data_IF_783541294012
#
_entry.id   IF_783541294012
#
_cell.length_a   1.000
_cell.length_b   1.000
_cell.length_c   1.000
_cell.angle_alpha   90.00
_cell.angle_beta   90.00
_cell.angle_gamma   90.00
#
_symmetry.space_group_name_H-M   'P 1'
#
loop_
_entity.id
_entity.type
_entity.pdbx_description
1 polymer ?
#
# COMPACT_ATOMS: atom_id res chain seq x y z
N UNK A 1 1.09 4.46 -11.72
CA UNK A 1 1.76 5.72 -12.76
C UNK A 1 3.01 4.73 -13.13
N UNK A 2 3.47 4.23 -12.07
CA UNK A 2 4.69 3.37 -12.31
C UNK A 2 4.69 2.29 -13.10
N UNK A 3 3.60 1.55 -12.90
CA UNK A 3 3.20 0.34 -13.60
C UNK A 3 3.20 0.54 -15.12
N UNK A 4 2.15 1.63 -15.29
CA UNK A 4 1.99 2.46 -17.36
C UNK A 4 3.51 2.88 -17.54
N UNK A 5 4.59 3.50 -16.67
CA UNK A 5 5.80 3.89 -17.35
C UNK A 5 6.87 2.45 -17.47
N UNK A 6 6.34 1.42 -17.08
CA UNK A 6 6.41 -0.11 -17.02
C UNK A 6 6.01 -0.76 -18.08
N UNK A 7 5.28 -0.32 -18.85
CA UNK A 7 4.72 -0.62 -20.18
C UNK A 7 3.60 -2.07 -19.76
N UNK A 8 3.79 -2.22 -18.02
CA UNK A 8 2.65 -3.39 -17.58
C UNK A 8 1.09 -2.72 -17.95
N UNK A 9 0.25 -3.89 -18.51
CA UNK A 9 -0.90 -3.86 -19.07
C UNK A 9 -2.26 -4.59 -17.66
N UNK A 10 -1.43 -4.74 -16.34
CA UNK A 10 -2.36 -4.86 -15.00
C UNK A 10 -1.77 -5.09 -14.01
N UNK A 11 -2.74 -4.68 -13.32
CA UNK A 11 -2.53 -4.49 -11.84
C UNK A 11 -3.26 -5.76 -10.91
N UNK A 12 -2.30 -6.26 -9.85
CA UNK A 12 -2.50 -7.07 -8.66
C UNK A 12 -2.39 -6.85 -7.60
N UNK A 13 -3.16 -6.96 -6.71
CA UNK A 13 -3.29 -6.57 -5.01
C UNK A 13 -3.97 -7.10 -3.80
N UNK A 14 -3.09 -7.11 -2.78
CA UNK A 14 -3.88 -7.67 -2.08
C UNK A 14 -4.41 -6.88 -1.02
N UNK A 15 -5.68 -7.33 -0.59
CA UNK A 15 -6.64 -6.75 0.85
C UNK A 15 -7.09 -7.51 1.79
N UNK A 16 -6.62 -6.91 3.29
CA UNK A 16 -7.65 -7.65 4.22
C UNK A 16 -8.99 -6.50 4.42
N UNK A 17 -8.39 -5.73 5.51
CA UNK A 17 -9.78 -4.30 5.43
C UNK A 17 -10.49 -4.32 4.55
N UNK A 18 -9.60 -3.66 3.31
CA UNK A 18 -10.51 -3.46 1.94
C UNK A 18 -9.69 -2.30 1.73
N UNK A 19 -9.20 -1.36 2.61
CA UNK A 19 -8.73 -0.06 2.44
C UNK A 19 -7.79 -0.31 1.20
N UNK A 20 -6.77 -1.00 0.85
CA UNK A 20 -5.38 -1.39 0.26
C UNK A 20 -6.49 -1.22 -1.49
N UNK A 21 -7.24 -2.18 -1.47
CA UNK A 21 -7.95 -3.22 -2.69
C UNK A 21 -9.04 -1.60 -3.04
N UNK A 22 -9.71 -0.79 -2.13
CA UNK A 22 -10.10 0.27 -2.90
C UNK A 22 -9.64 1.43 -3.28
N UNK A 23 -8.61 1.40 -3.33
CA UNK A 23 -7.49 2.36 -2.72
C UNK A 23 -6.89 2.20 -4.49
N UNK A 24 -6.38 0.85 -4.43
CA UNK A 24 -5.91 0.11 -5.85
C UNK A 24 -7.01 0.70 -7.09
N UNK A 25 -7.91 -0.18 -6.72
CA UNK A 25 -9.12 -0.07 -7.53
C UNK A 25 -9.69 1.28 -8.24
N UNK A 26 -9.90 2.10 -7.18
CA UNK A 26 -9.53 3.49 -7.59
C UNK A 26 -8.31 4.17 -8.68
N UNK A 27 -7.07 3.72 -8.63
CA UNK A 27 -5.96 4.21 -9.27
C UNK A 27 -6.07 3.30 -10.19
N UNK A 28 -6.36 2.11 -10.93
CA UNK A 28 -6.41 1.57 -11.85
C UNK A 28 -7.93 2.04 -12.90
N UNK A 29 -9.20 2.73 -12.18
CA UNK A 29 -10.25 3.17 -12.67
C UNK A 29 -9.64 4.15 -13.72
N UNK A 30 -8.74 5.22 -12.40
CA UNK A 30 -8.54 7.07 -13.55
C UNK A 30 -7.52 6.32 -14.31
N UNK A 31 -7.08 4.91 -14.58
CA UNK A 31 -5.97 4.71 -15.08
C UNK A 31 -5.93 4.22 -16.39
N UNK A 32 -7.27 3.52 -16.58
CA UNK A 32 -8.03 2.65 -17.30
C UNK A 32 -7.04 1.57 -17.34
N UNK A 33 -6.62 0.79 -16.29
CA UNK A 33 -6.18 -0.36 -16.16
C UNK A 33 -6.92 -1.77 -15.45
N UNK A 34 -7.01 -2.89 -15.93
CA UNK A 34 -7.50 -4.05 -15.49
C UNK A 34 -6.57 -4.38 -14.51
N UNK A 35 -7.59 -4.55 -12.86
CA UNK A 35 -6.94 -4.56 -11.69
C UNK A 35 -7.70 -6.18 -11.32
N UNK A 36 -6.85 -6.96 -10.67
CA UNK A 36 -7.16 -7.75 -9.50
C UNK A 36 -7.00 -7.93 -7.94
N UNK A 37 -7.75 -7.95 -7.76
CA UNK A 37 -7.90 -7.94 -5.89
C UNK A 37 -7.98 -9.61 -5.41
N UNK A 38 -7.22 -9.55 -4.33
CA UNK A 38 -7.10 -10.98 -3.93
C UNK A 38 -7.02 -10.61 -2.67
N UNK A 39 -8.16 -11.21 -2.09
CA UNK A 39 -9.07 -10.78 -0.74
C UNK A 39 -9.27 -11.94 0.08
N UNK A 40 -8.97 -12.30 1.12
CA UNK A 40 -9.76 -13.62 2.32
C UNK A 40 -10.80 -13.61 1.98
N UNK A 41 -11.49 -15.08 2.46
CA UNK A 41 -13.04 -15.02 1.95
C UNK A 41 -13.61 -14.59 3.41
N UNK A 42 -13.27 -15.01 4.52
CA UNK A 42 -13.65 -14.24 5.47
C UNK A 42 -13.94 -12.70 5.72
N UNK A 43 -12.69 -12.22 5.03
CA UNK A 43 -13.02 -10.80 5.08
C UNK A 43 -13.71 -10.31 3.93
N UNK A 44 -13.84 -10.81 3.34
CA UNK A 44 -15.55 -10.56 2.19
C UNK A 44 -16.37 -10.56 2.64
N UNK A 45 -16.49 -11.53 3.18
CA UNK A 45 -17.72 -11.60 3.84
C UNK A 45 -17.88 -10.50 4.74
N UNK A 46 -17.29 -10.17 5.88
CA UNK A 46 -16.48 -8.89 6.99
C UNK A 46 -17.01 -7.50 5.95
N UNK A 47 -16.41 -7.32 5.38
CA UNK A 47 -15.75 -6.13 4.95
C UNK A 47 -16.83 -6.43 3.49
N UNK A 48 -17.90 -6.46 3.03
CA UNK A 48 -18.82 -6.41 2.03
C UNK A 48 -18.91 -5.04 1.12
N UNK A 49 -19.24 -3.87 2.02
CA UNK A 49 -19.07 -2.61 1.46
C UNK A 49 -17.66 -2.27 1.09
N UNK A 50 -16.87 -2.69 1.06
CA UNK A 50 -15.26 -2.56 0.53
C UNK A 50 -15.25 -3.22 -0.90
N UNK A 51 -15.96 -4.06 -0.90
CA UNK A 51 -15.81 -5.52 -1.78
C UNK A 51 -16.92 -5.00 -2.92
N UNK A 52 -17.70 -4.28 -2.66
CA UNK A 52 -18.60 -3.61 -3.40
C UNK A 52 -18.50 -2.93 -3.99
N UNK A 53 -17.84 -1.49 -3.14
CA UNK A 53 -16.81 -0.38 -4.06
C UNK A 53 -15.83 -0.90 -5.21
N UNK A 54 -14.92 -1.91 -5.03
CA UNK A 54 -13.65 -2.29 -5.38
C UNK A 54 -14.80 -2.76 -7.02
N UNK A 55 -15.70 -3.71 -6.96
CA UNK A 55 -16.41 -3.89 -8.13
C UNK A 55 -17.24 -2.92 -8.70
N UNK A 56 -17.35 -1.89 -8.11
CA UNK A 56 -17.96 -0.51 -8.55
C UNK A 56 -17.01 0.24 -9.10
N UNK A 57 -15.58 -0.07 -8.93
CA UNK A 57 -15.19 0.56 -9.46
C UNK A 57 -14.39 -0.14 -10.49
N UNK A 58 -15.08 -1.43 -11.03
CA UNK A 58 -14.12 -2.28 -12.16
C UNK A 58 -13.55 -3.32 -12.04
N UNK A 59 -12.76 -3.21 -10.69
CA UNK A 59 -11.83 -4.76 -10.02
C UNK A 59 -12.66 -5.74 -9.84
N UNK A 60 -11.50 -6.54 -10.48
CA UNK A 60 -12.29 -7.73 -10.00
C UNK A 60 -11.63 -8.39 -8.83
N UNK A 61 -12.32 -8.73 -7.76
CA UNK A 61 -12.21 -9.48 -6.44
C UNK A 61 -12.15 -10.82 -6.18
N UNK A 62 -11.14 -11.30 -5.85
CA UNK A 62 -11.42 -12.86 -6.44
C UNK A 62 -10.96 -13.37 -4.56
N UNK A 63 -11.92 -13.78 -4.23
CA UNK A 63 -11.98 -14.32 -3.12
C UNK A 63 -10.82 -16.10 -2.51
N UNK A 64 -9.80 -15.98 -1.73
CA UNK A 64 -9.15 -16.89 -1.34
C UNK A 64 -9.41 -17.36 -0.04
N UNK A 65 -9.73 -18.94 -0.82
CA UNK A 65 -10.60 -19.65 0.54
C UNK A 65 -9.49 -20.97 0.74
N UNK A 66 -8.17 -20.80 -0.18
CA UNK A 66 -6.98 -21.62 0.51
C UNK A 66 -6.51 -21.14 2.09
N UNK A 67 -6.61 -21.89 3.31
CA UNK A 67 -5.86 -21.89 4.27
C UNK A 67 -6.61 -20.84 5.45
N UNK A 68 -5.93 -20.03 6.03
CA UNK A 68 -6.48 -19.28 6.93
C UNK A 68 -7.83 -18.47 6.79
N UNK A 69 -8.02 -18.11 5.52
CA UNK A 69 -8.70 -17.25 4.68
C UNK A 69 -8.16 -15.49 5.08
N UNK A 70 -7.32 -15.30 5.00
CA UNK A 70 -6.84 -14.32 6.06
C UNK A 70 -5.86 -13.45 4.86
N UNK A 71 -5.65 -11.92 5.09
CA UNK A 71 -4.67 -11.19 4.42
C UNK A 71 -3.27 -11.76 3.71
N UNK A 72 -3.00 -12.77 4.94
CA UNK A 72 -1.51 -13.75 4.35
C UNK A 72 -1.76 -14.63 3.38
N UNK A 73 -2.85 -15.18 3.52
CA UNK A 73 -2.99 -16.19 1.92
C UNK A 73 -3.16 -15.23 0.76
N UNK A 74 -4.48 -14.29 0.90
CA UNK A 74 -4.50 -13.32 -0.03
C UNK A 74 -2.84 -12.39 -0.47
N UNK A 75 -1.76 -12.36 0.05
CA UNK A 75 -0.64 -12.26 -0.33
C UNK A 75 0.25 -13.16 -0.53
N UNK A 76 -0.12 -14.78 -0.62
CA UNK A 76 0.31 -15.67 -1.11
C UNK A 76 -0.11 -16.15 -2.49
N UNK A 77 -1.54 -15.68 -2.43
CA UNK A 77 -2.11 -15.98 -4.18
C UNK A 77 -1.08 -14.89 -5.17
N UNK A 78 -1.65 -13.65 -4.48
CA UNK A 78 -0.85 -12.28 -5.31
C UNK A 78 0.84 -12.62 -5.91
N UNK A 79 1.03 -12.98 -5.02
CA UNK A 79 2.54 -13.83 -5.13
C UNK A 79 2.45 -14.87 -6.53
N UNK A 80 1.95 -15.35 -6.26
CA UNK A 80 1.48 -16.14 -7.46
C UNK A 80 1.27 -16.28 -8.23
N UNK A 81 0.15 -15.58 -8.63
CA UNK A 81 0.04 -15.26 -9.98
C UNK A 81 0.52 -13.91 -10.18
N UNK A 82 1.81 -12.95 -9.49
CA UNK A 82 2.41 -12.19 -10.00
C UNK A 82 3.36 -12.80 -10.38
N UNK A 83 4.30 -14.26 -9.90
CA UNK A 83 5.15 -14.87 -10.65
C UNK A 83 5.12 -15.97 -11.46
N UNK A 84 3.72 -16.18 -11.75
CA UNK A 84 3.34 -16.90 -13.22
C UNK A 84 3.28 -15.37 -14.23
N UNK A 85 2.77 -14.19 -14.52
CA UNK A 85 2.16 -13.17 -15.00
C UNK A 85 3.28 -12.09 -14.80
N UNK A 86 4.02 -11.49 -14.44
CA UNK A 86 5.35 -10.17 -13.71
C UNK A 86 5.53 -9.65 -15.41
N UNK A 87 5.55 -10.42 -16.43
CA UNK A 87 5.95 -9.76 -17.98
C UNK A 87 4.79 -8.63 -18.02
N UNK A 88 3.46 -8.79 -17.79
CA UNK A 88 2.51 -7.94 -18.15
C UNK A 88 1.85 -7.63 -16.71
N UNK A 89 1.76 -7.79 -15.58
CA UNK A 89 1.39 -7.98 -14.60
C UNK A 89 2.61 -6.40 -13.55
N UNK A 90 1.60 -5.83 -12.93
CA UNK A 90 2.66 -5.07 -11.81
C UNK A 90 1.57 -5.28 -10.29
N UNK A 91 2.59 -6.26 -9.64
CA UNK A 91 1.96 -6.31 -8.47
C UNK A 91 2.04 -4.99 -7.60
N UNK A 92 1.04 -4.56 -6.82
CA UNK A 92 1.22 -3.37 -6.14
C UNK A 92 0.93 -3.53 -4.61
N UNK A 93 2.17 -3.89 -4.28
CA UNK A 93 2.01 -4.18 -2.65
C UNK A 93 1.96 -3.17 -1.43
N UNK A 94 0.57 -3.62 -0.86
CA UNK A 94 -0.07 -2.17 0.01
C UNK A 94 0.72 -1.57 1.10
N UNK A 95 1.71 -2.89 1.88
CA UNK A 95 2.49 -2.05 2.90
C UNK A 95 4.00 -1.77 2.74
N UNK A 96 4.75 -1.04 3.39
CA UNK A 96 6.15 -1.71 3.44
C UNK A 96 6.84 -2.82 4.31
N UNK A 97 6.78 -3.79 3.90
CA UNK A 97 6.44 -5.47 4.05
C UNK A 97 6.94 -6.33 2.64
N UNK A 98 7.65 -6.92 2.24
CA UNK A 98 8.02 -8.49 1.02
C UNK A 98 9.65 -7.79 1.02
N UNK A 99 9.79 -8.38 -0.47
CA UNK A 99 11.23 -8.21 -0.84
C UNK A 99 11.47 -7.13 -1.27
N UNK A 100 13.05 -6.42 -0.57
CA UNK A 100 13.08 -5.63 -1.89
C UNK A 100 12.79 -5.34 -3.75
N UNK A 101 12.85 -4.27 -4.41
CA UNK A 101 12.37 -3.18 -3.57
C UNK A 101 11.45 -2.06 -2.87
N UNK A 102 10.41 -3.24 -2.62
CA UNK A 102 8.90 -3.02 -2.30
C UNK A 102 8.95 -2.22 -1.27
N UNK A 103 9.47 -2.22 0.20
CA UNK A 103 9.92 -1.69 1.06
C UNK A 103 10.33 -0.09 0.72
N UNK A 104 11.21 0.13 0.04
CA UNK A 104 11.80 1.23 -0.16
C UNK A 104 10.98 2.22 -0.88
N UNK A 105 10.10 1.61 -2.10
CA UNK A 105 9.44 2.55 -3.32
C UNK A 105 8.05 3.16 -2.09
N UNK A 106 7.72 1.77 -1.24
CA UNK A 106 6.32 2.06 -0.40
C UNK A 106 6.82 3.58 0.61
N UNK A 107 8.12 3.10 1.20
CA UNK A 107 8.65 4.79 1.84
C UNK A 107 8.70 5.67 1.63
N UNK A 108 9.61 5.68 0.18
CA UNK A 108 9.69 6.87 -0.73
C UNK A 108 8.15 7.83 -1.07
N UNK A 109 7.03 6.65 -1.53
CA UNK A 109 6.23 7.34 -1.96
C UNK A 109 5.08 7.60 -0.42
N UNK A 110 5.92 6.88 0.62
CA UNK A 110 5.06 7.67 1.91
C UNK A 110 5.56 8.83 2.27
N UNK A 111 6.81 9.32 1.88
CA UNK A 111 7.68 10.47 2.59
C UNK A 111 7.14 11.80 3.04
N UNK A 112 5.86 12.15 1.74
CA UNK A 112 5.22 13.26 1.46
C UNK A 112 4.53 13.50 3.28
N UNK A 113 4.44 12.53 3.58
CA UNK A 113 3.19 12.58 4.74
C UNK A 113 3.78 13.49 6.51
N UNK A 114 5.07 12.83 6.31
CA UNK A 114 6.22 13.38 7.05
C UNK A 114 6.82 15.19 6.88
N UNK A 115 6.75 15.57 5.25
CA UNK A 115 7.25 16.62 4.81
C UNK A 115 6.59 17.75 5.01
N UNK A 116 5.27 16.99 4.86
CA UNK A 116 3.93 18.14 5.13
C UNK A 116 3.87 18.39 6.51
N UNK A 117 4.24 17.58 7.41
CA UNK A 117 3.40 17.50 8.91
C UNK A 117 4.86 18.53 9.29
N UNK A 118 6.09 18.18 8.99
CA UNK A 118 7.43 18.95 9.58
C UNK A 118 6.99 20.46 9.21
N UNK A 119 6.37 20.89 7.96
CA UNK A 119 6.29 22.31 7.69
C UNK A 119 5.23 23.06 8.29
N UNK A 120 4.07 22.04 7.88
CA UNK A 120 2.96 22.47 9.27
C UNK A 120 3.61 23.36 10.40
N UNK A 121 3.40 21.99 11.38
CA UNK A 121 3.89 22.23 12.69
C UNK A 121 4.91 23.17 12.90
N UNK A 122 6.33 23.51 11.83
CA UNK A 122 6.87 24.65 12.19
C UNK A 122 6.34 25.94 11.71
N UNK A 123 5.07 25.80 10.95
CA UNK A 123 4.31 27.12 10.05
C UNK A 123 3.31 27.43 11.74
N UNK A 124 2.93 26.44 12.49
CA UNK A 124 1.77 26.94 13.63
C UNK A 124 2.69 26.73 14.96
N UNK A 125 3.49 26.18 15.04
CA UNK A 125 3.90 25.81 16.58
C UNK A 125 5.71 26.82 16.67
N UNK A 126 5.96 26.88 15.49
CA UNK A 126 7.54 27.40 15.35
C UNK A 126 8.62 26.59 15.93
N UNK A 127 8.30 24.75 16.27
CA UNK A 127 8.97 23.92 16.94
C UNK A 127 8.31 22.77 16.24
N UNK A 128 9.72 21.81 15.81
CA UNK A 128 9.11 20.27 16.11
C UNK A 128 8.73 19.93 17.17
N UNK A 129 7.55 19.21 17.29
CA UNK A 129 6.40 18.27 18.35
C UNK A 129 8.06 17.34 18.94
N UNK A 130 7.03 16.80 20.23
CA UNK A 130 8.12 16.38 21.02
C UNK A 130 7.89 14.96 21.26
N UNK A 131 6.77 14.73 20.40
CA UNK A 131 6.66 12.94 19.92
C UNK A 131 5.61 13.17 18.79
N UNK A 132 5.57 11.80 17.99
CA UNK A 132 4.81 11.77 17.07
C UNK A 132 4.09 10.56 17.17
N UNK A 133 2.75 9.90 16.77
CA UNK A 133 2.21 8.88 17.00
C UNK A 133 1.59 8.15 16.32
N UNK A 134 2.15 7.24 15.77
CA UNK A 134 1.64 6.42 14.37
C UNK A 134 1.01 4.90 14.85
N UNK A 135 0.08 4.70 14.03
CA UNK A 135 -0.41 2.89 14.56
C UNK A 135 0.28 2.10 13.88
N UNK A 136 0.94 0.55 14.13
CA UNK A 136 1.79 0.28 13.52
C UNK A 136 0.97 -1.25 12.61
N UNK A 137 0.63 -1.74 12.00
CA UNK A 137 0.05 -2.60 11.50
C UNK A 137 1.25 -3.08 10.01
N UNK A 138 1.11 -2.88 9.14
CA UNK A 138 2.16 -3.60 8.29
C UNK A 138 3.54 -2.07 8.18
N UNK A 139 3.19 -1.40 9.27
CA UNK A 139 4.67 0.32 9.02
C UNK A 139 4.51 0.94 7.74
N UNK A 140 3.67 0.81 7.01
CA UNK A 140 4.25 1.70 5.72
C UNK A 140 3.60 3.39 6.42
N UNK A 141 2.52 3.60 7.26
CA UNK A 141 1.96 5.40 7.69
C UNK A 141 3.40 4.83 9.03
N UNK A 142 3.37 4.39 9.49
CA UNK A 142 4.73 4.50 10.96
C UNK A 142 6.14 4.96 10.17
N UNK A 143 6.50 4.57 9.34
CA UNK A 143 7.87 4.83 9.02
C UNK A 143 8.18 5.90 8.43
N UNK A 144 7.06 6.73 8.16
CA UNK A 144 7.49 8.12 8.06
C UNK A 144 7.52 8.93 9.43
N UNK A 145 6.70 8.78 9.58
CA UNK A 145 6.85 8.97 11.49
C UNK A 145 7.60 9.14 12.01
N UNK A 146 8.85 8.17 11.66
CA UNK A 146 10.17 7.72 12.33
C UNK A 146 11.09 8.29 11.42
N UNK A 147 10.92 8.95 10.82
CA UNK A 147 11.77 9.46 9.53
C UNK A 147 11.73 11.61 9.99
N UNK A 148 10.69 12.08 11.39
CA UNK A 148 10.30 12.79 11.69
C UNK A 148 11.81 13.14 12.40
N UNK A 149 12.92 12.26 13.13
CA UNK A 149 13.83 12.55 13.61
C UNK A 149 15.23 12.25 13.34
N UNK A 150 14.63 11.58 11.98
CA UNK A 150 16.40 11.17 11.23
C UNK A 150 16.90 12.35 10.38
N UNK A 151 16.09 12.63 9.63
CA UNK A 151 16.62 14.18 8.84
C UNK A 151 17.00 15.17 10.02
N UNK A 152 17.01 15.13 11.45
CA UNK A 152 17.74 15.92 12.39
C UNK A 152 19.33 15.71 12.45
N UNK A 153 19.69 14.59 11.94
CA UNK A 153 21.37 14.61 11.80
C UNK A 153 21.36 13.90 10.57
N UNK A 154 21.72 15.38 9.36
CA UNK A 154 22.95 15.16 8.96
C UNK A 154 24.04 15.16 9.62
N UNK A 155 24.72 14.48 9.99
CA UNK A 155 26.19 13.69 10.39
C UNK A 155 27.16 14.48 9.87
N UNK A 156 27.23 15.85 10.47
CA UNK A 156 28.44 16.83 10.40
C UNK A 156 29.05 16.60 11.80
N UNK A 157 30.33 16.06 11.80
CA UNK A 157 31.26 16.32 12.82
C UNK A 157 31.08 15.30 13.82
N UNK A 158 31.45 13.74 13.73
CA UNK A 158 32.33 13.30 14.40
C UNK A 158 33.43 11.80 13.85
#
# INVERSE_FOLDING_TARGET
>A
LLAKRMGKTRIIAETGAGQHGVATALACAMLDMPCRIYMGAKDVDRQSPNVFRMRLMGAEVIPVQKGSCSLKDACCEAMRDWSANYETTHYLLGTAAGPHPFPTIVREFQKMIGEETKRQILEREGRLPDAVIAAVGGGSNAIVCFRFRIMTNSCSSL
#
